data_IF_884427329253
#
_entry.id   IF_884427329253
#
_cell.length_a   1.000
_cell.length_b   1.000
_cell.length_c   1.000
_cell.angle_alpha   90.00
_cell.angle_beta   90.00
_cell.angle_gamma   90.00
#
_symmetry.space_group_name_H-M   'P 1'
#
loop_
_entity.id
_entity.type
_entity.pdbx_description
1 polymer ?
#
# COMPACT_ATOMS: atom_id res chain seq x y z
N UNK A 1 3.61 -33.53 -53.48
CA UNK A 1 2.83 -32.93 -53.02
C UNK A 1 2.88 -33.03 -51.53
N UNK A 2 3.77 -32.51 -50.86
CA UNK A 2 4.76 -32.76 -49.44
C UNK A 2 5.20 -31.65 -49.04
N UNK A 3 4.52 -30.68 -48.09
CA UNK A 3 4.66 -29.61 -47.35
C UNK A 3 5.44 -29.65 -46.24
N UNK A 4 6.85 -29.36 -46.08
CA UNK A 4 7.81 -29.22 -45.33
C UNK A 4 7.12 -28.18 -44.64
N UNK A 5 6.62 -29.02 -42.69
CA UNK A 5 6.28 -27.95 -41.64
C UNK A 5 7.66 -27.83 -40.80
N UNK A 6 8.10 -26.59 -41.03
CA UNK A 6 9.21 -26.29 -39.64
C UNK A 6 8.61 -26.05 -38.49
N UNK A 7 9.05 -27.48 -37.78
CA UNK A 7 8.67 -26.97 -36.35
C UNK A 7 9.80 -25.55 -35.63
N UNK A 8 8.72 -25.08 -35.66
CA UNK A 8 9.59 -23.69 -34.74
C UNK A 8 9.71 -24.26 -33.10
N UNK A 9 10.79 -24.57 -32.71
CA UNK A 9 11.24 -24.67 -31.02
C UNK A 9 10.82 -23.35 -30.38
N UNK A 10 9.31 -23.73 -29.55
CA UNK A 10 9.38 -22.56 -28.78
C UNK A 10 10.09 -22.57 -28.03
N UNK A 11 11.01 -21.78 -27.55
CA UNK A 11 12.19 -21.78 -26.30
C UNK A 11 11.14 -20.72 -25.77
N UNK A 12 10.46 -21.69 -24.28
CA UNK A 12 9.98 -21.12 -22.95
C UNK A 12 11.21 -20.20 -22.56
N UNK A 13 11.50 -18.98 -22.63
CA UNK A 13 12.31 -18.32 -21.84
C UNK A 13 11.75 -18.76 -20.12
N UNK A 14 12.76 -19.18 -19.58
CA UNK A 14 12.25 -18.93 -17.84
C UNK A 14 11.65 -17.71 -17.74
N UNK A 15 9.96 -17.60 -17.13
CA UNK A 15 9.77 -16.42 -16.55
C UNK A 15 10.66 -16.33 -15.06
N UNK A 16 11.93 -15.22 -14.85
CA UNK A 16 11.88 -15.02 -14.29
C UNK A 16 11.37 -14.26 -13.06
N UNK A 17 11.44 -15.00 -11.66
CA UNK A 17 10.32 -14.63 -10.64
C UNK A 17 10.55 -12.68 -10.71
N UNK A 18 9.16 -12.20 -11.24
CA UNK A 18 9.14 -10.76 -11.34
C UNK A 18 9.32 -9.94 -10.18
N UNK A 19 10.96 -9.50 -10.54
CA UNK A 19 11.39 -8.89 -8.96
C UNK A 19 11.13 -7.57 -8.25
N UNK A 20 10.76 -7.99 -7.25
CA UNK A 20 10.07 -7.39 -6.03
C UNK A 20 10.52 -6.12 -5.47
N UNK A 21 10.37 -5.25 -5.92
CA UNK A 21 10.83 -3.90 -4.96
C UNK A 21 10.62 -3.46 -4.16
N UNK A 22 11.27 -3.37 -2.96
CA UNK A 22 11.24 -2.96 -1.34
C UNK A 22 11.51 -1.38 -1.42
N UNK A 23 10.28 -0.47 -0.40
CA UNK A 23 10.56 0.61 0.49
C UNK A 23 10.43 0.34 1.42
N UNK A 24 11.58 0.37 2.09
CA UNK A 24 11.94 0.78 3.80
C UNK A 24 11.46 1.52 3.87
N UNK A 25 9.90 2.06 4.32
CA UNK A 25 9.42 3.53 5.07
C UNK A 25 9.22 3.49 6.17
N UNK A 26 10.12 4.85 6.88
CA UNK A 26 9.93 5.07 8.11
C UNK A 26 8.40 5.69 8.13
N UNK A 27 7.86 6.09 9.34
CA UNK A 27 6.43 7.05 9.32
C UNK A 27 6.88 8.02 10.73
N UNK A 28 6.75 9.07 10.09
CA UNK A 28 6.22 9.94 11.18
C UNK A 28 5.48 10.66 11.38
N UNK A 29 5.14 11.04 12.58
CA UNK A 29 3.24 11.51 13.03
C UNK A 29 3.64 12.53 14.00
N UNK A 30 3.21 13.61 13.19
CA UNK A 30 2.95 15.23 14.28
C UNK A 30 2.59 14.94 15.50
N UNK A 31 2.41 16.18 16.15
CA UNK A 31 2.02 16.64 17.43
C UNK A 31 0.30 16.83 17.50
N UNK A 32 0.47 17.54 15.72
CA UNK A 32 -1.26 17.69 15.68
C UNK A 32 -2.20 16.58 15.59
N UNK A 33 -1.68 15.90 14.34
CA UNK A 33 -2.50 14.51 14.10
C UNK A 33 -2.40 13.87 15.82
N UNK A 34 -1.82 13.75 16.16
CA UNK A 34 -1.19 13.05 18.00
C UNK A 34 -2.75 13.85 19.09
N UNK A 35 -2.67 14.70 18.61
CA UNK A 35 -3.97 15.41 19.28
C UNK A 35 -5.17 15.70 18.81
N UNK A 36 -5.26 15.58 17.74
CA UNK A 36 -6.57 14.76 17.11
C UNK A 36 -7.50 13.76 17.39
N UNK A 37 -5.97 12.74 18.03
CA UNK A 37 -7.22 11.71 18.62
C UNK A 37 -6.94 11.53 19.94
N UNK A 38 -6.87 12.32 20.47
CA UNK A 38 -7.06 12.89 21.96
C UNK A 38 -6.29 11.66 23.03
N UNK A 39 -4.65 11.89 22.19
CA UNK A 39 -3.71 10.85 22.77
C UNK A 39 -4.17 9.65 22.95
N UNK A 40 -5.26 8.98 22.21
CA UNK A 40 -5.58 7.67 21.96
C UNK A 40 -4.62 6.58 20.68
N UNK A 41 -3.40 6.47 21.16
CA UNK A 41 -2.48 6.55 20.25
C UNK A 41 -2.78 5.25 19.49
N UNK A 42 -3.23 4.11 20.38
CA UNK A 42 -4.08 3.23 20.03
C UNK A 42 -4.81 2.77 18.76
N UNK A 43 -5.79 3.87 18.54
CA UNK A 43 -6.58 3.91 17.39
C UNK A 43 -5.73 4.93 16.52
N UNK A 44 -5.32 5.29 17.03
CA UNK A 44 -4.52 6.45 15.43
C UNK A 44 -3.26 5.19 15.02
N UNK A 45 -2.65 4.36 15.53
CA UNK A 45 -1.80 3.40 15.15
C UNK A 45 -2.48 2.38 14.23
N UNK A 46 -4.05 2.10 14.79
CA UNK A 46 -4.91 1.39 14.05
C UNK A 46 -5.15 2.14 12.77
N UNK A 47 -5.31 2.75 12.67
CA UNK A 47 -5.93 3.71 11.79
C UNK A 47 -4.56 3.97 10.69
N UNK A 48 -3.23 4.17 10.85
CA UNK A 48 -2.11 4.44 10.04
C UNK A 48 -1.95 3.06 9.52
N UNK A 49 -1.69 2.05 10.22
CA UNK A 49 -1.65 0.51 9.79
C UNK A 49 -2.71 0.35 8.52
N UNK A 50 -3.86 0.90 8.76
CA UNK A 50 -5.15 0.34 7.68
C UNK A 50 -4.73 1.44 6.40
N UNK A 51 -4.14 2.97 6.64
CA UNK A 51 -4.02 3.53 5.57
C UNK A 51 -2.82 2.96 4.92
N UNK A 52 -1.94 2.53 5.77
CA UNK A 52 -0.58 1.78 4.93
C UNK A 52 -0.45 0.52 4.10
N UNK A 53 -1.92 -0.25 4.62
CA UNK A 53 -2.33 -1.41 4.59
C UNK A 53 -2.88 -1.36 3.02
N UNK A 54 -4.02 -0.49 2.79
CA UNK A 54 -4.75 0.42 1.80
C UNK A 54 -4.15 0.74 0.34
N UNK A 55 -2.81 1.50 0.99
CA UNK A 55 -0.77 2.12 0.07
C UNK A 55 -0.99 0.71 -0.08
N UNK A 56 -0.43 -0.09 0.32
CA UNK A 56 0.48 -1.23 -0.65
C UNK A 56 -0.70 -1.92 -1.30
N UNK A 57 -1.88 -2.11 -0.72
CA UNK A 57 -3.03 -3.05 -1.91
C UNK A 57 -3.14 -2.23 -3.51
N UNK A 58 -3.30 -0.47 -3.25
CA UNK A 58 -2.98 0.19 -4.35
C UNK A 58 -1.93 -0.46 -5.20
N UNK A 59 -0.86 -0.32 -4.35
CA UNK A 59 0.58 -0.57 -5.49
C UNK A 59 0.54 -2.26 -6.12
N UNK A 60 -0.43 -3.02 -5.38
CA UNK A 60 -0.86 -4.46 -5.69
C UNK A 60 -1.76 -3.86 -6.62
N UNK A 61 -2.58 -3.54 -7.33
CA UNK A 61 -3.64 -3.30 -8.31
C UNK A 61 -3.47 -4.21 -9.43
N UNK A 62 -3.90 -4.57 -10.35
CA UNK A 62 -3.83 -5.36 -11.66
C UNK A 62 -3.17 -4.29 -12.71
N UNK A 63 -3.43 -2.93 -12.10
CA UNK A 63 -3.25 -1.71 -12.89
C UNK A 63 -1.70 -1.50 -12.78
N UNK A 64 -0.99 -1.79 -11.65
CA UNK A 64 0.30 -1.82 -11.47
C UNK A 64 1.57 -3.17 -12.04
N UNK A 65 1.93 -2.85 -13.16
CA UNK A 65 2.94 -3.83 -13.60
C UNK A 65 3.98 -3.89 -13.17
N UNK A 66 4.63 -3.12 -11.86
CA UNK A 66 5.93 -3.26 -11.44
C UNK A 66 5.39 -3.63 -9.83
N UNK A 67 5.97 -4.86 -9.18
CA UNK A 67 5.72 -5.27 -7.76
C UNK A 67 6.80 -5.03 -7.07
N UNK A 68 5.47 -3.63 -6.11
CA UNK A 68 6.71 -2.75 -5.19
C UNK A 68 5.44 -3.31 -3.74
N UNK A 69 6.91 -3.96 -3.02
CA UNK A 69 6.47 -4.00 -1.34
C UNK A 69 6.63 -3.20 -0.45
N UNK A 70 5.83 -2.18 0.46
CA UNK A 70 6.12 -1.11 1.03
C UNK A 70 6.77 -1.65 2.67
N UNK A 71 7.21 -1.77 2.96
CA UNK A 71 7.58 -2.20 4.52
C UNK A 71 7.71 -1.30 5.46
N UNK A 72 7.24 -1.10 6.89
CA UNK A 72 7.24 0.27 7.68
C UNK A 72 8.08 -0.62 8.32
N UNK A 73 9.40 0.40 8.38
CA UNK A 73 10.45 0.48 9.62
C UNK A 73 10.11 0.65 10.80
N UNK A 74 9.67 1.36 10.85
CA UNK A 74 8.82 2.20 12.21
C UNK A 74 7.75 3.43 12.15
N UNK A 75 7.00 3.46 13.35
CA UNK A 75 6.24 4.94 13.54
C UNK A 75 6.95 5.20 14.82
N UNK A 76 7.03 6.67 14.30
CA UNK A 76 7.26 7.72 15.37
C UNK A 76 6.78 8.78 15.62
N UNK A 77 6.30 8.48 16.76
CA UNK A 77 4.99 10.00 17.39
C UNK A 77 6.30 10.96 17.66
N UNK A 78 5.66 12.16 16.98
CA UNK A 78 7.06 13.32 17.40
C UNK A 78 6.37 13.87 18.73
N UNK A 79 7.12 14.28 19.81
CA UNK A 79 7.02 15.07 20.77
C UNK A 79 7.27 16.45 20.17
N UNK A 80 5.82 17.33 20.41
CA UNK A 80 6.00 18.79 20.19
C UNK A 80 7.05 19.13 21.05
N UNK A 81 6.87 19.01 22.49
CA UNK A 81 7.75 19.86 23.67
C UNK A 81 9.30 19.59 23.03
N UNK A 82 9.62 18.69 22.27
CA UNK A 82 11.26 18.44 22.26
C UNK A 82 11.43 19.56 21.18
N UNK A 83 13.12 19.61 21.28
CA UNK A 83 13.79 20.73 20.43
C UNK A 83 13.99 20.13 19.11
N UNK A 84 13.74 18.61 19.08
CA UNK A 84 14.36 18.51 18.00
C UNK A 84 12.99 17.32 16.85
N UNK A 85 12.18 18.38 16.22
CA UNK A 85 11.48 18.04 15.51
C UNK A 85 11.30 19.40 13.95
N UNK A 86 10.73 18.56 13.14
CA UNK A 86 10.67 20.05 11.94
C UNK A 86 9.93 20.85 12.20
N UNK A 87 9.58 22.42 11.66
CA UNK A 87 8.82 23.41 11.44
C UNK A 87 8.00 22.75 10.87
N UNK A 88 6.55 23.10 11.33
CA UNK A 88 5.26 22.47 10.47
C UNK A 88 4.92 23.69 9.60
N UNK A 89 5.83 24.87 9.69
CA UNK A 89 5.36 26.21 9.08
C UNK A 89 3.97 26.84 8.87
N UNK A 90 3.25 26.21 10.62
CA UNK A 90 1.48 26.11 10.22
C UNK A 90 0.84 25.70 8.91
N UNK A 91 1.23 25.13 8.41
CA UNK A 91 0.87 24.20 7.83
C UNK A 91 0.64 24.45 5.76
N UNK A 92 2.08 25.81 5.83
CA UNK A 92 2.60 25.84 4.58
C UNK A 92 3.31 24.56 4.21
N UNK A 93 2.72 23.75 2.70
CA UNK A 93 3.18 22.42 2.67
C UNK A 93 4.25 22.80 1.78
N UNK A 94 4.47 23.60 1.14
CA UNK A 94 6.04 24.13 0.22
C UNK A 94 7.43 24.50 1.72
N UNK A 95 6.63 25.09 2.46
CA UNK A 95 7.68 25.18 3.53
C UNK A 95 8.66 23.96 4.46
N UNK A 96 6.87 23.06 4.72
CA UNK A 96 7.06 21.79 5.81
C UNK A 96 7.62 20.97 5.20
N UNK A 97 7.42 20.04 3.78
CA UNK A 97 8.47 19.65 3.36
C UNK A 97 9.26 19.68 3.21
N UNK A 98 9.70 21.13 2.90
CA UNK A 98 11.24 21.40 3.01
C UNK A 98 11.64 21.38 4.35
N UNK A 99 11.30 21.63 5.17
CA UNK A 99 11.87 21.47 6.48
C UNK A 99 11.56 19.87 6.83
N UNK A 100 11.09 19.27 6.64
CA UNK A 100 10.48 17.74 7.04
C UNK A 100 11.76 16.99 6.12
N UNK A 101 11.56 16.86 5.03
CA UNK A 101 13.04 16.31 4.22
C UNK A 101 14.27 16.79 5.03
N UNK A 102 14.80 18.04 5.02
CA UNK A 102 16.01 18.78 5.47
C UNK A 102 16.20 17.86 7.12
N UNK A 103 15.21 17.75 8.03
CA UNK A 103 15.12 16.72 9.07
C UNK A 103 15.43 16.00 9.28
N UNK A 104 14.78 14.92 8.66
CA UNK A 104 14.56 13.63 8.04
C UNK A 104 16.13 13.08 7.92
N UNK A 105 16.42 14.14 6.94
CA UNK A 105 18.03 13.53 6.13
C UNK A 105 19.04 13.93 7.44
N UNK A 106 18.51 14.85 8.36
CA UNK A 106 19.67 14.87 9.36
C UNK A 106 19.77 13.58 10.17
N UNK A 107 18.62 13.10 10.67
CA UNK A 107 18.65 12.09 11.46
C UNK A 107 18.75 10.22 10.56
N UNK A 108 18.36 10.56 9.30
CA UNK A 108 19.00 9.36 8.96
C UNK A 108 20.83 9.12 8.74
N UNK A 109 21.51 10.26 8.36
CA UNK A 109 22.30 10.96 8.51
C UNK A 109 23.54 9.86 10.02
N UNK A 110 22.33 10.32 10.94
CA UNK A 110 23.01 9.88 12.79
C UNK A 110 22.63 8.84 12.55
N UNK A 111 21.29 7.71 12.10
CA UNK A 111 21.01 6.46 11.96
C UNK A 111 21.88 5.29 11.60
N UNK A 112 22.29 4.58 11.95
CA UNK A 112 22.83 3.16 11.61
C UNK A 112 22.52 2.57 10.39
N UNK A 113 23.47 1.76 9.40
CA UNK A 113 22.87 1.74 8.37
C UNK A 113 22.04 1.04 8.08
N UNK A 114 22.15 -0.21 8.79
CA UNK A 114 21.24 -1.38 9.11
C UNK A 114 19.78 -1.06 9.58
N UNK A 115 19.81 0.43 10.12
CA UNK A 115 18.86 1.03 10.58
C UNK A 115 17.53 2.16 9.61
N UNK A 116 18.59 2.41 8.90
CA UNK A 116 18.20 3.09 7.58
C UNK A 116 17.15 2.70 6.71
N UNK A 117 15.99 3.75 6.38
CA UNK A 117 15.09 3.45 5.75
C UNK A 117 15.64 4.03 3.92
N UNK A 118 14.69 3.76 2.78
CA UNK A 118 14.63 4.48 1.69
C UNK A 118 13.61 5.46 1.77
N UNK A 119 12.60 5.68 2.33
CA UNK A 119 11.61 6.70 2.18
C UNK A 119 11.04 7.13 3.74
N UNK A 120 10.89 8.87 4.08
CA UNK A 120 10.25 8.95 4.95
C UNK A 120 8.81 9.55 4.52
N UNK A 121 7.99 8.88 5.50
CA UNK A 121 6.15 9.52 5.51
C UNK A 121 6.29 10.77 6.43
N UNK A 122 5.74 11.73 6.41
CA UNK A 122 4.97 12.68 7.50
C UNK A 122 3.88 12.47 7.66
N UNK A 123 2.99 12.00 8.34
CA UNK A 123 1.38 12.23 8.54
C UNK A 123 1.42 13.91 9.67
N UNK A 124 0.40 14.46 9.08
CA UNK A 124 0.13 15.86 10.23
C UNK A 124 -1.32 15.76 10.49
N UNK A 125 -1.69 16.84 11.57
CA UNK A 125 -3.06 16.31 11.52
C UNK A 125 -3.55 17.99 11.01
N UNK A 126 -2.67 19.08 10.51
CA UNK A 126 -3.07 20.13 10.17
C UNK A 126 -3.80 20.18 8.74
N UNK A 127 -4.56 20.97 8.51
CA UNK A 127 -5.08 21.48 7.56
C UNK A 127 -4.09 21.88 6.46
N UNK A 128 -3.65 21.01 5.72
CA UNK A 128 -2.19 21.95 4.56
C UNK A 128 -2.94 23.02 3.83
N UNK A 129 -2.16 23.82 3.24
CA UNK A 129 -2.45 24.86 2.47
C UNK A 129 -1.32 24.89 1.52
N UNK A 130 -1.50 25.54 0.47
CA UNK A 130 -0.47 26.37 -0.64
C UNK A 130 -0.91 27.85 -0.68
N UNK A 131 -0.06 28.61 -0.66
CA UNK A 131 0.02 29.98 -0.93
C UNK A 131 -0.30 30.52 -2.55
N UNK A 132 -1.48 30.72 -3.13
CA UNK A 132 -1.40 31.06 -4.53
C UNK A 132 -2.28 32.81 -4.09
N UNK A 133 -0.78 33.54 -4.58
CA UNK A 133 -0.51 34.96 -4.38
C UNK A 133 -1.02 34.91 -2.76
N UNK A 134 -1.75 36.08 -1.50
CA UNK A 134 -1.87 36.19 -0.96
C UNK A 134 -2.83 35.82 -0.06
N UNK A 135 -3.50 34.32 -1.09
CA UNK A 135 -5.01 33.76 -0.67
C UNK A 135 -4.17 32.20 0.58
N UNK A 136 -4.70 31.36 0.91
CA UNK A 136 -4.51 30.12 1.51
C UNK A 136 -5.16 29.30 0.47
N UNK A 137 -4.71 28.24 -0.26
CA UNK A 137 -5.73 27.37 -1.18
C UNK A 137 -5.31 26.27 -0.17
N UNK A 138 -6.35 25.56 0.74
CA UNK A 138 -7.03 24.25 1.48
C UNK A 138 -6.68 23.03 0.66
N UNK A 139 -7.06 22.91 -0.63
CA UNK A 139 -7.51 21.71 -1.40
C UNK A 139 -6.60 20.72 -1.46
N UNK A 140 -4.75 21.16 -1.16
CA UNK A 140 -3.61 20.08 -1.18
C UNK A 140 -3.56 19.66 -0.10
N UNK A 141 -3.53 17.75 -0.16
CA UNK A 141 -3.30 16.91 1.02
C UNK A 141 -2.43 16.24 1.00
N UNK A 142 -1.58 16.51 0.27
CA UNK A 142 -0.47 15.67 0.39
C UNK A 142 0.78 16.80 -0.63
N UNK A 143 2.72 16.81 -0.48
CA UNK A 143 3.13 16.90 -1.52
C UNK A 143 4.60 16.14 -1.55
N UNK A 144 5.28 15.75 -2.56
CA UNK A 144 6.53 15.05 -2.77
C UNK A 144 6.87 16.06 -3.88
N UNK A 145 8.41 16.04 -3.86
CA UNK A 145 9.39 16.01 -4.94
C UNK A 145 8.95 15.53 -6.11
N UNK A 146 9.49 15.33 -7.09
CA UNK A 146 9.74 14.19 -8.35
C UNK A 146 10.74 13.58 -8.43
N UNK A 147 10.87 11.96 -8.76
CA UNK A 147 11.98 11.61 -8.67
C UNK A 147 13.41 11.66 -7.63
N UNK A 148 12.66 10.83 -6.19
CA UNK A 148 13.83 11.35 -5.39
C UNK A 148 14.09 10.04 -4.30
N UNK A 149 13.72 8.94 -4.75
CA UNK A 149 13.56 7.66 -4.56
C UNK A 149 15.29 7.38 -4.16
N UNK A 150 15.56 6.94 -2.97
CA UNK A 150 16.98 6.11 -2.98
C UNK A 150 17.93 7.78 -2.33
N UNK A 151 16.88 8.49 -2.63
CA UNK A 151 17.75 10.08 -2.22
C UNK A 151 17.75 10.77 -1.25
N UNK A 152 18.60 10.54 0.15
CA UNK A 152 18.16 10.68 1.54
C UNK A 152 17.44 12.44 1.32
N UNK A 153 17.88 13.13 1.11
CA UNK A 153 17.36 14.77 0.74
C UNK A 153 15.91 14.66 -0.05
N UNK A 154 15.27 14.30 -0.56
CA UNK A 154 14.38 13.76 -1.45
C UNK A 154 13.29 12.70 -1.51
N UNK A 155 13.70 11.96 -0.84
CA UNK A 155 12.87 10.43 -0.71
C UNK A 155 12.22 10.94 0.61
N UNK A 156 11.26 11.77 0.66
CA UNK A 156 9.95 12.15 1.95
C UNK A 156 8.75 12.48 1.32
N UNK A 157 7.61 12.47 2.06
CA UNK A 157 6.56 12.48 1.39
C UNK A 157 5.57 13.55 2.91
N UNK A 158 4.90 14.52 2.53
CA UNK A 158 3.93 15.13 3.20
C UNK A 158 2.77 14.86 3.10
N UNK A 159 2.08 14.25 4.43
CA UNK A 159 0.71 14.11 3.78
C UNK A 159 -0.20 14.08 5.31
N UNK A 160 -1.58 14.68 4.79
CA UNK A 160 -2.76 14.90 5.98
C UNK A 160 -3.06 13.30 6.49
N UNK A 161 -2.81 12.98 7.70
CA UNK A 161 -3.27 11.08 7.83
C UNK A 161 -4.72 11.60 8.68
N UNK A 162 -5.63 12.08 8.68
CA UNK A 162 -6.78 12.21 9.68
C UNK A 162 -7.83 11.57 9.10
N UNK A 163 -7.63 10.86 8.09
CA UNK A 163 -8.65 9.67 7.70
C UNK A 163 -8.32 9.19 6.25
N UNK A 164 -9.36 8.26 5.39
CA UNK A 164 -8.54 7.32 4.86
C UNK A 164 -8.76 7.24 3.18
N UNK A 165 -8.71 8.89 3.13
CA UNK A 165 -8.70 9.75 1.82
C UNK A 165 -6.76 9.43 1.34
N UNK A 166 -6.22 9.53 3.07
CA UNK A 166 -4.63 9.71 2.99
C UNK A 166 -4.46 8.62 2.08
N UNK A 167 -4.71 7.61 2.35
CA UNK A 167 -4.35 6.11 1.59
C UNK A 167 -3.64 6.39 -0.08
N UNK A 168 -4.78 7.41 -0.51
CA UNK A 168 -4.39 7.43 -2.33
C UNK A 168 -3.87 8.65 -2.24
N UNK A 169 -3.95 9.50 -1.20
CA UNK A 169 -2.73 10.56 -1.33
C UNK A 169 -1.60 10.53 -1.10
N UNK A 170 -1.11 9.52 -0.67
CA UNK A 170 -0.19 8.57 0.08
C UNK A 170 0.42 7.67 -1.55
N UNK A 171 -0.23 7.08 -2.01
CA UNK A 171 -0.21 6.40 -2.70
C UNK A 171 0.45 7.45 -3.90
N UNK A 172 -0.09 8.31 -4.31
CA UNK A 172 0.54 9.69 -5.23
C UNK A 172 1.72 10.33 -5.26
N UNK A 173 1.55 10.65 -4.01
CA UNK A 173 2.82 11.19 -3.49
C UNK A 173 4.01 10.08 -3.59
N UNK A 174 3.90 9.13 -3.12
CA UNK A 174 4.67 7.95 -2.97
C UNK A 174 5.39 7.61 -4.87
N UNK A 175 4.03 7.86 -5.38
CA UNK A 175 4.73 7.37 -6.79
C UNK A 175 5.43 8.48 -7.71
N UNK A 176 4.97 10.05 -7.34
CA UNK A 176 6.41 10.52 -8.02
C UNK A 176 7.69 10.55 -7.26
N UNK A 177 7.83 9.91 -6.56
CA UNK A 177 8.96 9.25 -5.91
C UNK A 177 9.73 8.18 -6.92
N UNK A 178 9.00 7.62 -7.47
CA UNK A 178 9.44 6.88 -9.10
C UNK A 178 9.51 7.59 -10.15
N UNK A 179 9.25 9.49 -10.27
CA UNK A 179 9.64 10.11 -11.00
C UNK A 179 7.82 9.91 -12.12
N UNK A 180 6.89 9.38 -11.48
CA UNK A 180 5.76 9.86 -12.05
C UNK A 180 5.30 10.80 -11.98
N UNK A 181 4.88 11.89 -13.20
CA UNK A 181 4.06 13.03 -13.50
C UNK A 181 2.46 12.66 -13.43
N UNK A 182 1.88 13.94 -13.49
CA UNK A 182 0.87 14.20 -13.46
C UNK A 182 0.22 12.94 -15.08
N UNK A 183 -1.18 12.61 -14.72
CA UNK A 183 -1.69 11.84 -16.40
C UNK A 183 -2.20 13.57 -16.98
N UNK A 184 -1.82 13.50 -18.33
CA UNK A 184 -2.53 14.84 -19.20
C UNK A 184 -1.84 15.68 -19.82
N UNK A 185 -1.40 17.11 -19.12
CA UNK A 185 -0.53 17.77 -19.97
C UNK A 185 1.10 16.80 -20.06
N UNK A 186 1.77 16.20 -19.34
CA UNK A 186 3.14 15.76 -20.18
C UNK A 186 2.85 14.69 -20.46
N UNK A 187 1.78 13.83 -20.95
CA UNK A 187 1.97 12.55 -21.34
C UNK A 187 0.39 12.08 -21.81
N UNK A 188 -0.12 11.11 -22.39
CA UNK A 188 -0.85 10.69 -23.02
C UNK A 188 -2.02 10.69 -22.25
N UNK A 189 -1.85 9.82 -20.98
CA UNK A 189 -2.90 9.51 -20.06
C UNK A 189 -3.69 10.64 -19.79
N UNK A 190 -4.94 9.82 -19.46
CA UNK A 190 -6.77 10.43 -19.50
C UNK A 190 -6.40 11.31 -17.84
N UNK A 191 -6.40 12.83 -17.61
CA UNK A 191 -5.71 13.68 -16.92
C UNK A 191 -7.44 13.67 -15.22
N UNK A 192 -7.85 12.97 -15.82
CA UNK A 192 -9.22 12.32 -14.64
C UNK A 192 -9.42 11.28 -14.31
N UNK A 193 -9.16 10.51 -14.39
CA UNK A 193 -9.61 8.82 -14.51
C UNK A 193 -8.27 7.44 -13.49
N UNK A 194 -7.29 8.15 -13.31
CA UNK A 194 -6.60 7.25 -12.56
C UNK A 194 -5.74 8.44 -11.44
N UNK A 195 -4.91 7.49 -10.45
CA UNK A 195 -4.29 8.18 -9.24
C UNK A 195 -3.46 9.17 -9.36
N UNK A 196 -2.64 9.45 -10.64
CA UNK A 196 -1.84 10.20 -10.89
C UNK A 196 -2.58 11.67 -11.22
N UNK A 197 -3.62 11.40 -11.64
CA UNK A 197 -4.71 12.56 -11.98
C UNK A 197 -3.89 13.53 -11.01
N UNK A 198 -4.09 15.10 -11.23
CA UNK A 198 -3.59 16.20 -10.48
C UNK A 198 -4.78 16.69 -9.11
N UNK A 199 -6.16 16.15 -9.32
CA UNK A 199 -7.06 16.56 -8.16
C UNK A 199 -7.63 14.69 -8.10
N UNK A 200 -7.56 14.76 -6.31
CA UNK A 200 -8.07 13.83 -6.12
C UNK A 200 -10.09 13.60 -6.55
N UNK A 201 -10.61 12.83 -6.53
CA UNK A 201 -12.22 12.42 -6.54
C UNK A 201 -12.45 11.37 -6.92
N UNK A 202 -13.55 11.31 -7.62
CA UNK A 202 -14.09 9.50 -7.91
C UNK A 202 -13.67 8.65 -8.87
N UNK A 203 -13.86 7.63 -8.67
CA UNK A 203 -12.86 6.35 -9.44
C UNK A 203 -11.57 6.72 -9.64
N UNK A 204 -10.74 7.62 -9.26
CA UNK A 204 -9.39 7.59 -9.24
C UNK A 204 -8.82 6.47 -8.83
N UNK A 205 -8.70 5.57 -8.86
CA UNK A 205 -8.36 4.36 -7.99
C UNK A 205 -7.24 3.58 -8.70
N UNK A 206 -7.35 3.38 -10.13
CA UNK A 206 -5.68 2.65 -10.90
C UNK A 206 -5.32 3.34 -11.17
N UNK A 207 -3.78 2.97 -11.42
CA UNK A 207 -2.93 3.44 -12.24
C UNK A 207 -2.91 3.64 -13.77
N UNK A 208 -2.35 4.42 -14.08
CA UNK A 208 -2.06 4.65 -15.76
C UNK A 208 -1.15 3.89 -16.52
N UNK A 209 -1.21 3.75 -17.97
CA UNK A 209 -0.33 3.16 -18.42
C UNK A 209 1.07 3.97 -18.83
N UNK A 210 1.02 5.24 -18.28
CA UNK A 210 1.64 6.31 -18.03
C UNK A 210 2.69 5.90 -16.95
N UNK A 211 1.75 5.37 -15.64
CA UNK A 211 2.04 5.30 -14.12
C UNK A 211 3.47 4.04 -14.51
N UNK A 212 2.86 3.41 -15.09
CA UNK A 212 4.18 2.00 -15.18
C UNK A 212 5.05 2.31 -16.07
N UNK A 213 5.34 3.12 -17.42
CA UNK A 213 6.08 3.75 -18.36
C UNK A 213 7.01 4.76 -17.13
N UNK A 214 6.52 5.59 -16.54
CA UNK A 214 7.45 6.38 -15.66
C UNK A 214 8.50 5.71 -14.78
N UNK A 215 7.53 4.13 -14.04
CA UNK A 215 8.21 3.67 -12.97
C UNK A 215 9.34 2.48 -13.73
N UNK A 216 9.32 2.10 -14.58
CA UNK A 216 9.71 0.97 -15.80
C UNK A 216 11.00 1.63 -15.77
N UNK A 217 10.72 3.22 -16.09
CA UNK A 217 11.75 4.02 -17.07
C UNK A 217 12.60 4.71 -15.42
N UNK A 218 12.33 4.66 -14.63
CA UNK A 218 12.93 5.13 -12.96
C UNK A 218 14.11 3.83 -12.18
N UNK A 219 12.82 2.49 -12.72
CA UNK A 219 14.35 1.12 -11.91
C UNK A 219 14.87 1.19 -13.22
N UNK A 220 15.52 1.52 -14.53
CA UNK A 220 16.38 0.81 -15.28
C UNK A 220 17.72 1.43 -14.44
N UNK A 221 17.36 2.78 -13.94
CA UNK A 221 18.32 3.25 -13.29
C UNK A 221 19.84 2.55 -12.47
N UNK A 222 20.65 3.03 -12.81
CA UNK A 222 22.08 2.08 -12.38
C UNK A 222 22.11 2.12 -10.38
N UNK A 223 21.11 3.14 -9.82
CA UNK A 223 21.82 3.84 -8.61
C UNK A 223 20.33 3.17 -7.39
N UNK A 224 19.64 2.06 -7.32
CA UNK A 224 18.64 1.86 -6.91
C UNK A 224 18.72 0.17 -5.96
N UNK A 225 20.41 0.39 -5.34
CA UNK A 225 20.88 -0.38 -4.51
C UNK A 225 20.06 -0.12 -2.68
N UNK A 226 19.31 0.63 -2.70
CA UNK A 226 18.49 0.67 -2.03
C UNK A 226 17.30 -0.03 -1.41
N UNK A 227 16.16 0.02 -2.66
CA UNK A 227 15.22 -0.94 -3.04
C UNK A 227 15.49 -2.31 -3.24
N UNK A 228 16.80 -2.92 -3.26
CA UNK A 228 17.49 -4.31 -3.69
C UNK A 228 17.75 -5.06 -2.37
N UNK A 229 17.62 -4.05 -1.46
CA UNK A 229 17.73 -4.76 0.08
C UNK A 229 16.49 -4.80 1.23
N UNK A 230 16.37 -5.87 1.68
CA UNK A 230 15.61 -6.31 2.75
C UNK A 230 16.22 -6.67 3.80
N UNK A 231 16.42 -5.67 4.86
CA UNK A 231 16.78 -6.18 6.20
C UNK A 231 16.47 -7.25 6.64
N UNK A 232 16.74 -8.09 7.92
CA UNK A 232 16.44 -9.36 8.81
C UNK A 232 15.73 -8.71 9.40
N UNK A 233 15.81 -7.26 9.77
CA UNK A 233 15.08 -6.22 10.64
C UNK A 233 13.89 -6.07 10.06
N UNK A 234 13.61 -5.95 8.40
CA UNK A 234 12.27 -5.06 7.85
C UNK A 234 10.98 -6.17 8.54
N UNK A 235 10.81 -6.08 9.59
CA UNK A 235 9.61 -7.01 10.27
C UNK A 235 8.11 -7.00 9.95
N UNK A 236 7.64 -5.85 9.61
CA UNK A 236 6.99 -5.45 8.73
C UNK A 236 6.81 -5.86 7.62
N UNK A 237 6.90 -6.67 6.91
CA UNK A 237 6.27 -7.25 5.10
C UNK A 237 5.01 -7.67 5.67
N UNK A 238 4.14 -6.44 5.28
CA UNK A 238 2.48 -7.33 5.15
C UNK A 238 2.53 -7.83 3.71
N UNK A 239 2.83 -9.07 3.64
CA UNK A 239 2.40 -10.17 2.82
C UNK A 239 3.58 -11.32 3.11
N UNK A 240 3.32 -11.77 4.78
CA UNK A 240 3.60 -13.07 5.04
C UNK A 240 2.93 -13.73 5.83
N UNK A 241 2.82 -15.28 5.57
CA UNK A 241 1.29 -15.72 6.20
C UNK A 241 2.10 -16.34 7.63
N UNK A 242 2.43 -15.22 8.42
CA UNK A 242 3.11 -15.98 9.49
C UNK A 242 3.32 -14.61 10.66
N UNK A 243 1.84 -13.78 11.06
CA UNK A 243 2.23 -13.41 11.99
C UNK A 243 0.60 -13.62 12.50
N UNK A 244 0.89 -14.87 14.02
CA UNK A 244 -0.68 -15.11 14.20
C UNK A 244 -1.01 -14.00 15.00
N UNK A 245 -0.88 -13.05 15.03
CA UNK A 245 -1.20 -11.99 16.05
C UNK A 245 -1.83 -10.26 15.57
N UNK A 246 -1.74 -10.72 13.99
CA UNK A 246 -2.13 -8.85 13.13
C UNK A 246 -3.27 -9.36 12.18
N UNK A 247 -4.25 -9.12 12.41
CA UNK A 247 -5.28 -9.26 12.12
C UNK A 247 -5.41 -9.00 10.21
N UNK A 248 -5.08 -10.23 9.52
CA UNK A 248 -5.45 -10.50 8.07
C UNK A 248 -6.73 -10.20 7.59
N UNK A 249 -7.58 -9.47 8.43
CA UNK A 249 -8.42 -8.61 7.37
C UNK A 249 -8.11 -7.71 6.60
N UNK A 250 -8.71 -7.27 5.64
CA UNK A 250 -8.56 -6.34 4.67
C UNK A 250 -9.12 -4.99 5.87
N UNK A 251 -8.70 -3.61 5.02
CA UNK A 251 -9.17 -2.23 5.90
C UNK A 251 -10.74 -2.17 6.07
N UNK A 252 -11.08 -2.09 4.66
CA UNK A 252 -12.42 -2.29 4.82
C UNK A 252 -13.18 -3.42 5.78
N UNK A 253 -12.70 -4.44 6.00
CA UNK A 253 -13.34 -5.25 7.05
C UNK A 253 -13.00 -4.99 8.44
N UNK A 254 -11.84 -4.26 8.59
CA UNK A 254 -11.54 -3.72 9.77
C UNK A 254 -12.57 -2.29 10.70
N UNK A 255 -12.50 -1.64 9.18
CA UNK A 255 -13.33 -0.27 9.32
C UNK A 255 -15.08 -0.34 8.41
N UNK A 256 -15.83 -0.31 8.81
CA UNK A 256 -16.94 -0.56 8.02
C UNK A 256 -17.61 0.85 8.00
N UNK A 257 -18.53 0.68 6.77
CA UNK A 257 -18.95 2.03 6.25
C UNK A 257 -19.29 3.28 7.03
N UNK A 258 -20.10 3.32 7.97
CA UNK A 258 -19.93 4.09 9.26
C UNK A 258 -18.81 4.48 9.86
N UNK A 259 -17.89 3.83 10.20
CA UNK A 259 -16.26 4.87 10.56
C UNK A 259 -15.55 5.28 9.38
N UNK A 260 -15.81 5.17 8.45
CA UNK A 260 -15.34 5.25 7.42
C UNK A 260 -16.08 7.05 6.59
N UNK A 261 -16.66 6.99 7.37
CA UNK A 261 -17.40 8.46 7.02
C UNK A 261 -17.81 9.37 8.19
N UNK A 262 -17.64 8.52 9.52
CA UNK A 262 -17.52 9.19 10.44
C UNK A 262 -15.86 9.80 10.64
N UNK A 263 -14.91 9.55 9.93
CA UNK A 263 -13.53 9.45 10.58
C UNK A 263 -12.83 10.82 9.27
N UNK A 264 -14.10 10.88 8.41
CA UNK A 264 -14.12 11.50 6.75
C UNK A 264 -14.60 12.94 6.76
N UNK A 265 -15.79 12.70 7.87
CA UNK A 265 -16.22 14.00 8.27
C UNK A 265 -17.02 14.62 9.53
N UNK A 266 -16.56 13.48 10.02
CA UNK A 266 -17.19 13.60 11.64
C UNK A 266 -18.28 12.60 11.76
N UNK A 267 -18.56 12.39 13.48
CA UNK A 267 -19.47 11.39 13.93
C UNK A 267 -20.89 11.28 13.30
N UNK A 268 -21.35 12.21 13.15
CA UNK A 268 -22.79 12.79 12.56
C UNK A 268 -23.11 12.19 11.02
N UNK A 269 -22.16 11.92 10.39
CA UNK A 269 -22.22 11.13 8.83
C UNK A 269 -22.00 9.64 8.63
N UNK A 270 -23.13 9.50 8.01
CA UNK A 270 -23.73 7.76 7.87
C UNK A 270 -23.24 7.51 6.53
N UNK A 271 -22.79 6.43 5.99
CA UNK A 271 -22.72 6.21 4.07
C UNK A 271 -24.63 6.38 3.41
N UNK A 272 -24.34 6.98 2.20
CA UNK A 272 -25.58 7.38 1.93
C UNK A 272 -25.46 6.29 0.35
N UNK A 273 -25.75 5.65 0.08
CA UNK A 273 -26.45 4.27 -1.06
C UNK A 273 -27.54 4.45 -1.50
N UNK A 274 -27.48 4.92 -2.89
CA UNK A 274 -28.46 4.56 -3.75
C UNK A 274 -28.45 3.96 -5.03
N UNK A 275 -29.61 3.59 -6.06
CA UNK A 275 -29.25 2.84 -6.99
C UNK A 275 -29.16 3.75 -8.16
N UNK A 276 -29.00 5.01 -8.18
CA UNK A 276 -28.39 6.12 -8.93
C UNK A 276 -27.34 6.77 -8.92
N UNK A 277 -27.04 7.32 -10.09
CA UNK A 277 -25.50 7.55 -10.02
C UNK A 277 -25.55 9.07 -9.65
N UNK A 278 -24.39 9.46 -8.84
CA UNK A 278 -22.93 8.77 -8.85
C UNK A 278 -23.08 8.00 -7.10
N UNK A 279 -24.10 7.34 -6.57
CA UNK A 279 -24.21 6.86 -5.19
C UNK A 279 -24.58 5.48 -4.87
N UNK A 280 -24.29 5.20 -6.53
CA UNK A 280 -24.43 3.61 -6.69
C UNK A 280 -23.15 2.81 -7.09
N UNK A 281 -22.12 3.28 -6.69
CA UNK A 281 -20.87 2.62 -6.65
C UNK A 281 -19.88 3.35 -5.69
N UNK A 282 -19.79 2.55 -4.30
CA UNK A 282 -19.40 2.93 -3.20
C UNK A 282 -17.89 2.64 -3.44
N UNK A 283 -16.98 1.75 -4.36
CA UNK A 283 -15.92 1.09 -4.99
C UNK A 283 -14.82 2.44 -5.21
N UNK A 284 -16.53 3.26 -5.74
CA UNK A 284 -15.39 4.04 -6.94
C UNK A 284 -15.31 5.84 -5.81
N UNK A 285 -16.07 5.69 -5.35
CA UNK A 285 -16.32 6.44 -4.37
C UNK A 285 -17.85 6.28 -2.95
N UNK A 286 -17.25 6.14 -2.02
CA UNK A 286 -18.21 6.64 -0.73
C UNK A 286 -18.58 7.76 -0.69
N UNK A 287 -20.11 8.24 -0.66
CA UNK A 287 -20.78 9.17 -0.24
C UNK A 287 -21.06 9.18 1.26
N UNK A 288 -20.87 10.05 2.01
CA UNK A 288 -21.49 10.21 3.30
C UNK A 288 -22.39 11.71 3.40
N UNK A 289 -23.57 11.26 4.47
CA UNK A 289 -24.31 12.25 4.41
C UNK A 289 -24.70 12.19 5.91
N UNK A 290 -25.15 13.67 6.37
CA UNK A 290 -26.12 14.08 7.47
C UNK A 290 -27.06 15.23 6.93
N UNK A 291 -28.51 15.12 7.21
CA UNK A 291 -29.22 15.36 6.55
C UNK A 291 -29.31 15.30 5.01
N UNK A 292 -29.66 16.54 4.46
CA UNK A 292 -30.07 16.22 2.99
C UNK A 292 -28.81 16.29 1.85
N UNK A 293 -27.72 16.58 2.73
CA UNK A 293 -26.83 16.48 1.68
C UNK A 293 -25.98 15.53 1.93
N UNK A 294 -24.92 14.96 0.57
CA UNK A 294 -24.20 13.97 0.24
C UNK A 294 -22.93 14.50 0.23
N UNK A 295 -22.52 14.02 0.57
CA UNK A 295 -20.61 14.68 0.41
C UNK A 295 -19.55 13.25 0.29
N UNK A 296 -18.71 13.22 -0.73
CA UNK A 296 -17.73 12.69 -0.99
C UNK A 296 -16.66 12.53 -0.06
N UNK A 297 -16.16 11.62 -0.11
CA UNK A 297 -15.47 10.87 1.12
C UNK A 297 -13.99 10.39 0.91
N UNK A 298 -13.93 9.44 -0.14
CA UNK A 298 -12.96 8.53 -0.29
C UNK A 298 -13.65 7.25 -1.45
N UNK A 299 -13.06 6.47 -2.03
CA UNK A 299 -13.40 5.13 -2.20
C UNK A 299 -13.51 4.46 -1.17
N UNK A 300 -14.40 3.65 -0.93
CA UNK A 300 -14.60 2.22 0.13
C UNK A 300 -13.60 1.58 0.00
N UNK A 301 -13.07 1.21 0.92
CA UNK A 301 -11.59 0.89 1.14
C UNK A 301 -11.42 -1.00 1.02
N UNK A 302 -10.80 -1.39 0.14
CA UNK A 302 -10.57 -2.55 -0.04
C UNK A 302 -11.19 -3.98 1.25
N UNK A 303 -12.22 -4.67 0.18
CA UNK A 303 -12.86 -5.67 1.63
C UNK A 303 -14.46 -5.20 2.03
N UNK A 304 -14.58 -3.37 1.69
CA UNK A 304 -15.68 -2.59 2.25
C UNK A 304 -17.29 -3.89 1.75
N UNK A 305 -18.02 -4.14 2.06
CA UNK A 305 -19.37 -4.50 1.80
C UNK A 305 -19.98 -4.07 0.81
N UNK A 306 -20.41 -4.16 0.02
CA UNK A 306 -20.93 -3.59 -1.37
C UNK A 306 -21.69 -3.74 -1.45
N UNK A 307 -22.50 -4.97 -1.35
CA UNK A 307 -23.88 -5.20 -1.88
C UNK A 307 -23.57 -6.85 -0.94
N UNK A 308 -24.88 -7.39 -0.94
CA UNK A 308 -25.16 -9.06 -0.41
C UNK A 308 -24.05 -9.99 -1.42
N UNK A 309 -22.92 -10.49 -0.51
CA UNK A 309 -21.78 -11.15 -0.45
C UNK A 309 -20.62 -10.80 -1.57
N UNK A 310 -20.97 -9.35 -1.71
CA UNK A 310 -19.91 -8.58 -2.65
C UNK A 310 -18.94 -7.72 -1.58
N UNK A 311 -18.12 -7.77 -2.27
CA UNK A 311 -16.60 -6.73 -1.19
C UNK A 311 -16.30 -5.80 -2.49
N UNK A 312 -15.88 -4.65 -2.13
CA UNK A 312 -14.62 -3.52 -2.87
C UNK A 312 -13.76 -4.15 -3.23
N UNK A 313 -13.18 -4.65 -4.38
CA UNK A 313 -11.80 -5.17 -4.51
C UNK A 313 -11.53 -4.75 -5.93
N UNK A 314 -10.17 -3.83 -5.89
CA UNK A 314 -9.62 -2.98 -6.98
C UNK A 314 -10.16 -2.26 -7.25
N UNK A 315 -11.05 -1.48 -6.26
CA UNK A 315 -12.04 -0.40 -7.12
C UNK A 315 -13.47 -0.80 -7.88
N UNK A 316 -13.78 -2.16 -7.87
CA UNK A 316 -15.31 -2.75 -8.05
C UNK A 316 -16.01 -3.69 -6.96
N UNK A 317 -16.74 -3.49 -7.36
CA UNK A 317 -17.82 -4.53 -6.03
C UNK A 317 -17.98 -5.81 -7.01
N UNK A 318 -17.24 -6.48 -6.32
CA UNK A 318 -17.43 -8.08 -6.73
C UNK A 318 -18.18 -9.00 -6.02
N UNK A 319 -18.14 -9.86 -6.46
CA UNK A 319 -18.64 -11.20 -5.56
C UNK A 319 -17.26 -12.30 -4.86
N UNK A 320 -17.54 -12.27 -3.61
CA UNK A 320 -16.81 -13.23 -3.11
C UNK A 320 -16.90 -14.11 -3.35
N UNK A 321 -16.14 -15.29 -4.11
CA UNK A 321 -16.26 -16.94 -4.19
C UNK A 321 -15.45 -17.60 -3.08
N UNK A 322 -16.71 -17.61 -2.68
CA UNK A 322 -16.40 -18.90 -1.22
C UNK A 322 -15.87 -19.82 -1.93
N UNK A 323 -14.32 -20.23 -1.66
CA UNK A 323 -13.38 -21.44 -2.27
C UNK A 323 -14.71 -22.30 -1.13
N UNK A 324 -15.18 -23.64 -1.78
CA UNK A 324 -15.59 -24.71 -0.92
C UNK A 324 -14.13 -25.43 -0.36
N UNK A 325 -14.50 -25.45 1.18
CA UNK A 325 -13.65 -26.16 2.06
C UNK A 325 -12.76 -27.31 1.65
N UNK A 326 -11.45 -27.21 1.06
CA UNK A 326 -10.85 -28.59 1.51
C UNK A 326 -9.57 -27.78 1.92
N UNK A 327 -9.10 -28.25 3.27
CA UNK A 327 -8.39 -27.72 3.34
C UNK A 327 -7.40 -26.93 4.05
N UNK A 328 -7.19 -26.39 5.15
CA UNK A 328 -5.72 -25.24 5.55
C UNK A 328 -5.85 -23.75 5.23
N UNK A 329 -5.90 -22.68 5.74
CA UNK A 329 -6.27 -21.49 5.56
C UNK A 329 -4.52 -20.47 4.58
N UNK A 330 -5.07 -20.19 3.76
CA UNK A 330 -4.52 -18.79 3.25
C UNK A 330 -5.28 -18.38 1.88
N UNK A 331 -5.75 -16.99 2.42
CA UNK A 331 -5.98 -16.71 1.18
C UNK A 331 -5.03 -16.30 0.28
N UNK A 332 -4.91 -16.50 -0.50
CA UNK A 332 -3.44 -16.19 -2.01
C UNK A 332 -4.64 -15.12 -2.57
N UNK A 333 -4.44 -13.53 -2.40
CA UNK A 333 -5.17 -12.95 -3.39
C UNK A 333 -4.50 -12.94 -4.82
N UNK A 334 -3.63 -13.60 -4.97
CA UNK A 334 -2.62 -13.65 -6.08
C UNK A 334 -3.07 -14.45 -7.13
N UNK A 335 -3.72 -14.63 -7.99
CA UNK A 335 -3.59 -15.10 -9.56
C UNK A 335 -4.82 -15.35 -9.97
N UNK A 336 -5.04 -14.57 -11.41
CA UNK A 336 -5.97 -14.60 -12.06
C UNK A 336 -5.33 -14.23 -14.12
N UNK A 337 -4.18 -14.70 -14.23
CA UNK A 337 -4.25 -15.08 -15.82
C UNK A 337 -4.18 -16.62 -15.70
N UNK A 338 -4.84 -16.00 -17.05
CA UNK A 338 -5.50 -17.09 -18.50
C UNK A 338 -5.69 -18.55 -18.37
N UNK A 339 -6.65 -19.12 -18.62
CA UNK A 339 -7.14 -20.20 -19.02
C UNK A 339 -8.44 -20.17 -19.58
N UNK A 340 -8.17 -19.93 -21.06
CA UNK A 340 -9.35 -20.17 -21.82
C UNK A 340 -8.91 -21.69 -22.67
N UNK A 341 -9.69 -22.54 -22.96
CA UNK A 341 -9.52 -23.84 -23.37
C UNK A 341 -8.84 -24.81 -23.10
N UNK A 342 -9.95 -26.10 -22.44
CA UNK A 342 -9.82 -27.41 -22.85
C UNK A 342 -10.64 -28.30 -21.81
N UNK A 343 -11.56 -28.62 -22.46
CA UNK A 343 -12.39 -29.29 -21.20
C UNK A 343 -11.62 -30.83 -22.29
N UNK A 344 -11.12 -32.06 -21.52
CA UNK A 344 -11.53 -33.07 -21.59
C UNK A 344 -11.25 -34.29 -20.08
N UNK A 345 -11.89 -34.80 -19.51
CA UNK A 345 -12.55 -35.68 -18.93
C UNK A 345 -11.28 -37.07 -19.35
N UNK A 346 -10.61 -37.16 -17.95
CA UNK A 346 -10.55 -39.28 -17.81
C UNK A 346 -10.40 -38.85 -16.36
N UNK A 347 -11.27 -39.72 -15.32
CA UNK A 347 -10.75 -40.21 -14.42
C UNK A 347 -10.20 -41.50 -14.50
N UNK A 348 -9.13 -41.50 -13.37
CA UNK A 348 -8.48 -42.76 -12.62
C UNK A 348 -8.15 -42.76 -11.51
N UNK A 349 -8.09 -43.29 -10.85
CA UNK A 349 -7.89 -43.97 -9.30
C UNK A 349 -6.62 -43.96 -8.45
N UNK A 350 -6.03 -43.33 -7.41
CA UNK A 350 -5.83 -44.28 -6.31
C UNK A 350 -4.15 -44.38 -6.26
N UNK A 351 -3.37 -43.82 -5.17
CA UNK A 351 -2.61 -44.43 -4.25
C UNK A 351 -1.88 -43.63 -3.27
N UNK A 352 -1.58 -43.82 -1.85
CA UNK A 352 -1.11 -43.36 -0.62
C UNK A 352 0.11 -42.73 -0.84
N UNK A 353 0.45 -41.47 -0.09
CA UNK A 353 1.84 -40.82 0.07
C UNK A 353 3.02 -41.82 0.78
N UNK A 354 3.77 -42.05 0.35
CA UNK A 354 5.08 -42.31 0.70
C UNK A 354 6.70 -41.22 0.20
N UNK A 355 7.73 -41.59 1.19
CA UNK A 355 8.92 -40.97 1.19
C UNK A 355 10.00 -40.27 1.78
N UNK A 356 9.00 -38.74 2.36
CA UNK A 356 9.14 -37.91 2.63
C UNK A 356 9.40 -37.46 4.33
N UNK A 357 8.39 -37.94 4.65
CA UNK A 357 8.75 -37.80 6.58
C UNK A 357 8.95 -38.86 7.38
N UNK A 358 9.91 -39.88 6.60
CA UNK A 358 10.59 -40.81 7.28
C UNK A 358 12.01 -40.61 6.91
N UNK A 359 12.58 -39.22 6.56
CA UNK A 359 13.50 -38.84 6.57
C UNK A 359 14.11 -37.96 8.05
N UNK A 360 12.90 -37.19 7.68
CA UNK A 360 13.13 -35.87 9.28
C UNK A 360 13.40 -36.50 10.08
N UNK A 361 12.87 -37.63 10.82
CA UNK A 361 12.70 -38.62 11.98
C UNK A 361 14.04 -38.66 12.48
N UNK A 362 14.88 -39.10 11.33
CA UNK A 362 15.59 -39.65 11.60
C UNK A 362 17.47 -38.84 11.64
N UNK A 363 17.04 -37.58 11.53
CA UNK A 363 18.13 -36.41 11.64
C UNK A 363 17.74 -35.89 13.26
N UNK A 364 16.49 -35.41 13.82
CA UNK A 364 16.32 -35.16 14.67
C UNK A 364 16.84 -35.91 16.64
N UNK A 365 16.81 -37.17 15.74
CA UNK A 365 17.80 -37.81 17.20
C UNK A 365 18.85 -38.30 17.73
N UNK A 366 19.93 -37.56 16.38
CA UNK A 366 21.20 -37.25 16.68
C UNK A 366 21.98 -36.47 17.21
N UNK A 367 21.50 -35.36 16.77
CA UNK A 367 21.72 -33.80 17.61
C UNK A 367 21.78 -33.28 19.20
N UNK A 368 20.63 -34.23 19.66
CA UNK A 368 19.99 -33.67 20.96
C UNK A 368 21.04 -34.38 22.19
N UNK A 369 21.84 -35.55 21.88
CA UNK A 369 23.05 -36.39 22.90
C UNK A 369 24.48 -35.77 23.06
N UNK A 370 24.52 -34.79 21.81
CA UNK A 370 26.13 -34.18 22.03
C UNK A 370 26.50 -32.68 22.81
N UNK A 371 24.91 -32.19 23.26
CA UNK A 371 25.00 -31.06 23.91
C UNK A 371 24.60 -31.31 25.58
N UNK A 372 24.17 -32.38 25.98
CA UNK A 372 24.32 -32.44 27.39
C UNK A 372 25.10 -33.06 28.00
N UNK A 373 26.63 -33.21 27.36
CA UNK A 373 27.44 -33.49 28.16
C UNK A 373 28.63 -32.46 28.33
N UNK A 374 28.70 -31.05 27.98
CA UNK A 374 29.20 -29.99 28.22
C UNK A 374 28.89 -29.09 29.75
N UNK A 375 28.20 -29.22 30.38
CA UNK A 375 27.23 -28.41 31.27
C UNK A 375 27.41 -28.83 32.72
N UNK A 376 28.48 -30.26 32.84
CA UNK A 376 28.86 -30.94 34.41
C UNK A 376 30.08 -31.10 34.56
N UNK A 377 31.00 -30.75 34.85
CA UNK A 377 32.47 -30.93 34.99
C UNK A 377 33.13 -29.71 35.32
#
# INVERSE_FOLDING_TARGET
>A
REIHTDDKEIIDLPELPEKIYNIETIIFVDQTLIRNFDGARQELQKLILAIMNEVQLIYNFDTMKTRIRIVIKKIVYLDGNRNDVPNTADGDIDKYLDNFCAWQKRLWKRTAIESRWDHALMLTGLDLYKMIGNEKNRKVLGLAWVNGMCRPSYSCTLNEGKNFESAFVIAHEMAHRFGMLHDGYDNNCDPDKYIMSEKTGPGKIHWSPCSNLYVENFLQKSNLKCLEKTSEESFFTYTSPLDDHLDQRLPGEQFNLNQQCQLALGNQYRPYISKRSPFNDICKELWCSHGHWATPAHPALEGSNCGDGKKCLQGSCNVIMRKTSLNNRSISYLNRHKQSNSNNNHSNSGQSPSSFMRRVQRFLKSTIRSIVRFFSG
#
